data_IF_391399942920
#
_entry.id   IF_391399942920
#
_cell.length_a   1.000
_cell.length_b   1.000
_cell.length_c   1.000
_cell.angle_alpha   90.00
_cell.angle_beta   90.00
_cell.angle_gamma   90.00
#
_symmetry.space_group_name_H-M   'P 1'
#
loop_
_entity.id
_entity.type
_entity.pdbx_description
1 polymer ?
#
# COMPACT_ATOMS: atom_id res chain seq x y z
N UNK A 1 -12.73 12.59 -5.79
CA UNK A 1 -11.53 11.75 -4.83
C UNK A 1 -11.37 11.94 -3.57
N UNK A 2 -11.34 11.32 -2.71
CA UNK A 2 -10.60 11.88 -1.17
C UNK A 2 -9.31 13.06 -1.50
N UNK A 3 -10.21 14.09 -0.47
CA UNK A 3 -8.72 14.78 0.40
C UNK A 3 -7.49 13.55 0.66
N UNK A 4 -6.21 14.80 0.84
CA UNK A 4 -5.18 13.95 1.29
C UNK A 4 -5.64 13.81 3.33
N UNK A 5 -6.31 14.85 3.18
CA UNK A 5 -6.58 14.86 5.08
C UNK A 5 -7.76 13.27 5.38
N UNK A 6 -8.58 13.49 4.39
CA UNK A 6 -9.20 12.11 4.52
C UNK A 6 -8.45 10.62 4.04
N UNK A 7 -7.50 10.82 3.25
CA UNK A 7 -6.98 9.66 2.98
C UNK A 7 -5.75 9.54 4.12
N UNK A 8 -5.21 10.45 5.17
CA UNK A 8 -4.91 10.24 6.15
C UNK A 8 -5.26 9.77 7.39
N UNK A 9 -6.87 10.07 7.28
CA UNK A 9 -7.39 9.82 8.66
C UNK A 9 -7.60 8.28 8.58
N UNK A 10 -8.50 8.00 7.28
CA UNK A 10 -8.65 6.61 6.94
C UNK A 10 -7.01 5.92 7.49
N UNK A 11 -6.22 5.96 6.98
CA UNK A 11 -4.61 5.32 6.76
C UNK A 11 -4.68 4.74 8.38
N UNK A 12 -4.80 5.99 9.07
CA UNK A 12 -4.82 5.82 10.72
C UNK A 12 -5.73 4.98 11.53
N UNK A 13 -6.70 4.76 11.15
CA UNK A 13 -8.15 4.08 11.37
C UNK A 13 -8.02 2.58 10.43
N UNK A 14 -7.18 2.15 9.83
CA UNK A 14 -6.78 1.08 9.10
C UNK A 14 -6.57 0.19 10.36
N UNK A 15 -6.79 -1.34 10.07
CA UNK A 15 -6.20 -2.38 10.86
C UNK A 15 -4.99 -2.54 10.64
N UNK A 16 -3.98 -2.87 10.64
CA UNK A 16 -2.35 -3.00 10.68
C UNK A 16 -2.41 -3.96 9.57
N UNK A 17 -2.77 -5.18 9.26
CA UNK A 17 -2.56 -6.10 7.98
C UNK A 17 -3.23 -5.15 6.75
N UNK A 18 -4.36 -4.01 6.44
CA UNK A 18 -4.09 -3.48 5.45
C UNK A 18 -3.16 -2.42 5.14
N UNK A 19 -2.84 -1.80 6.10
CA UNK A 19 -1.26 -1.17 6.19
C UNK A 19 -0.30 -1.48 5.87
N UNK A 20 -0.39 -3.08 5.76
CA UNK A 20 1.17 -3.70 5.77
C UNK A 20 1.23 -4.19 4.42
N UNK A 21 -0.12 -4.60 4.27
CA UNK A 21 -0.22 -5.21 2.45
C UNK A 21 0.05 -4.06 1.50
N UNK A 22 -0.94 -2.59 2.04
CA UNK A 22 -0.53 -1.15 1.36
C UNK A 22 1.09 -1.17 1.02
N UNK A 23 1.91 -0.99 2.13
CA UNK A 23 3.03 -0.49 2.48
C UNK A 23 4.40 -1.71 1.65
N UNK A 24 3.55 -2.95 1.65
CA UNK A 24 4.50 -3.91 0.73
C UNK A 24 4.58 -3.38 -0.56
N UNK A 25 3.67 -3.04 -1.06
CA UNK A 25 3.76 -2.77 -2.52
C UNK A 25 5.05 -1.85 -3.00
N UNK A 26 5.75 -0.95 -2.46
CA UNK A 26 6.64 -0.38 -2.74
C UNK A 26 7.97 -0.90 -1.75
N UNK A 27 7.96 -1.75 -0.77
CA UNK A 27 8.70 -2.74 -0.28
C UNK A 27 9.29 -3.74 -1.39
N UNK A 28 8.31 -4.51 -1.86
CA UNK A 28 8.80 -5.64 -2.61
C UNK A 28 9.30 -5.16 -3.87
N UNK A 29 8.83 -4.13 -4.42
CA UNK A 29 9.17 -3.30 -5.38
C UNK A 29 9.32 -1.80 -5.71
N UNK A 30 10.64 -1.24 -5.23
CA UNK A 30 10.74 -0.06 -5.12
C UNK A 30 10.55 1.09 -6.30
N UNK A 31 10.44 0.42 -7.78
CA UNK A 31 10.95 1.12 -8.44
C UNK A 31 9.81 0.81 -9.64
N UNK A 32 8.79 0.35 -8.89
CA UNK A 32 7.44 -0.13 -9.56
C UNK A 32 6.22 0.98 -10.12
N UNK A 33 5.81 0.85 -11.45
CA UNK A 33 5.09 2.10 -11.75
C UNK A 33 3.85 1.70 -11.06
N UNK A 34 2.62 3.22 -11.17
CA UNK A 34 1.47 2.88 -10.70
C UNK A 34 0.86 1.51 -11.12
N UNK A 35 -0.16 1.18 -10.58
CA UNK A 35 -0.61 -0.20 -10.68
C UNK A 35 -0.09 -1.67 -10.66
N UNK A 36 1.44 -1.25 -10.57
CA UNK A 36 1.83 -2.42 -10.74
C UNK A 36 1.47 -3.86 -9.65
N UNK A 37 1.03 -4.98 -10.18
CA UNK A 37 0.41 -5.77 -9.18
C UNK A 37 1.48 -6.86 -8.41
N UNK A 38 1.16 -6.96 -7.43
CA UNK A 38 1.54 -8.44 -6.71
C UNK A 38 0.71 -9.56 -6.83
N UNK A 39 1.30 -11.15 -6.66
CA UNK A 39 0.23 -12.41 -6.47
C UNK A 39 0.12 -12.01 -5.00
N UNK A 40 -1.05 -13.13 -4.66
CA UNK A 40 -1.32 -12.83 -2.90
C UNK A 40 0.18 -13.67 -2.23
N UNK A 41 0.64 -14.92 -3.28
CA UNK A 41 1.56 -15.67 -2.36
C UNK A 41 2.90 -14.81 -2.27
N UNK A 42 2.97 -14.09 -3.22
CA UNK A 42 4.26 -12.73 -3.17
C UNK A 42 4.10 -12.07 -1.67
N UNK A 43 2.84 -11.43 -1.84
CA UNK A 43 2.70 -10.82 -0.36
C UNK A 43 2.79 -11.55 0.83
N UNK A 44 2.50 -12.89 1.06
CA UNK A 44 2.43 -13.62 1.97
C UNK A 44 3.85 -14.11 2.25
N UNK A 45 4.67 -14.44 1.41
CA UNK A 45 6.06 -14.81 1.80
C UNK A 45 6.66 -13.41 2.08
N UNK A 46 6.75 -12.30 1.74
CA UNK A 46 7.24 -11.51 1.96
C UNK A 46 6.84 -10.62 3.62
N UNK A 47 6.00 -10.97 4.10
CA UNK A 47 5.12 -11.24 5.37
C UNK A 47 6.01 -12.35 6.19
N UNK A 48 6.35 -13.33 5.69
CA UNK A 48 6.94 -14.12 6.83
C UNK A 48 8.17 -13.73 6.74
N UNK A 49 9.17 -13.48 6.07
CA UNK A 49 10.19 -12.54 5.49
C UNK A 49 10.19 -11.93 6.45
N UNK A 50 9.21 -10.39 6.94
CA UNK A 50 9.47 -9.67 7.53
C UNK A 50 8.95 -9.92 8.99
N UNK A 51 8.30 -11.06 9.48
CA UNK A 51 7.93 -11.63 10.88
C UNK A 51 6.74 -11.06 11.10
N UNK A 52 5.58 -10.94 10.28
CA UNK A 52 4.61 -9.93 10.01
C UNK A 52 3.49 -11.50 10.76
N UNK A 53 4.07 -12.56 10.48
CA UNK A 53 2.92 -13.92 10.57
C UNK A 53 1.13 -13.63 9.83
N UNK A 54 1.17 -13.22 9.02
CA UNK A 54 0.20 -13.23 8.10
C UNK A 54 0.16 -14.83 7.11
N UNK A 55 -0.90 -15.44 7.49
CA UNK A 55 -1.18 -16.72 6.92
C UNK A 55 -1.79 -16.13 4.90
N UNK A 56 -1.54 -17.03 4.22
CA UNK A 56 -2.14 -16.23 2.61
C UNK A 56 -3.56 -16.23 2.85
N UNK A 57 -4.25 -16.80 3.72
CA UNK A 57 -5.82 -16.69 3.77
C UNK A 57 -5.96 -15.40 4.38
N UNK A 58 -5.17 -14.83 5.39
CA UNK A 58 -5.59 -13.65 6.02
C UNK A 58 -5.42 -12.73 5.18
N UNK A 59 -3.81 -13.10 4.17
CA UNK A 59 -3.57 -11.73 3.16
C UNK A 59 -4.88 -11.69 2.02
N UNK A 60 -5.04 -12.66 1.71
CA UNK A 60 -6.46 -13.15 0.73
C UNK A 60 -7.08 -12.16 0.94
N UNK A 61 -8.20 -12.85 2.20
CA UNK A 61 -9.11 -11.96 2.93
C UNK A 61 -8.70 -10.32 3.08
N UNK A 62 -8.27 -9.55 3.32
CA UNK A 62 -7.96 -8.53 3.45
C UNK A 62 -7.63 -7.85 2.41
N UNK A 63 -7.32 -8.43 1.35
CA UNK A 63 -6.97 -8.07 -0.70
C UNK A 63 -8.80 -7.85 -0.85
N UNK A 64 -9.32 -8.69 -0.66
CA UNK A 64 -10.66 -8.81 -0.44
C UNK A 64 -11.43 -7.38 -0.50
N UNK A 65 -11.46 -7.27 0.94
CA UNK A 65 -11.81 -6.23 1.76
C UNK A 65 -11.49 -4.98 0.78
N UNK A 66 -10.12 -4.49 1.04
CA UNK A 66 -9.38 -3.44 -0.08
C UNK A 66 -9.77 -2.98 -1.33
N UNK A 67 -10.40 -4.78 -2.00
CA UNK A 67 -10.95 -4.34 -3.86
C UNK A 67 -12.34 -4.07 -3.35
N UNK A 68 -13.28 -4.72 -2.12
CA UNK A 68 -14.64 -4.19 -2.30
C UNK A 68 -14.47 -2.17 -1.55
N UNK A 69 -13.42 -1.84 -1.24
CA UNK A 69 -13.45 -0.67 -1.09
C UNK A 69 -13.18 0.17 -2.19
N UNK A 70 -12.46 -0.23 -3.05
CA UNK A 70 -11.89 0.42 -4.14
C UNK A 70 -10.50 1.02 -4.29
N UNK A 71 -10.29 0.12 -3.09
CA UNK A 71 -8.61 0.55 -3.08
C UNK A 71 -7.38 -0.69 -4.18
N UNK A 72 -7.80 -1.66 -4.58
CA UNK A 72 -7.49 -2.65 -5.12
C UNK A 72 -8.49 -3.18 -6.09
N UNK A 73 -7.72 -4.39 -7.03
CA UNK A 73 -8.23 -4.55 -8.09
C UNK A 73 -7.34 -5.97 -8.11
N UNK A 74 -8.77 -7.29 -7.91
CA UNK A 74 -7.96 -8.27 -7.78
C UNK A 74 -8.03 -8.98 -9.56
N UNK A 75 -7.01 -9.37 -9.97
CA UNK A 75 -7.00 -10.23 -11.24
C UNK A 75 -6.67 -11.47 -11.55
N UNK A 76 -7.41 -11.84 -12.33
CA UNK A 76 -7.20 -13.55 -12.51
C UNK A 76 -7.14 -14.58 -11.29
N UNK A 77 -8.04 -13.56 -9.91
CA UNK A 77 -7.99 -14.56 -9.29
C UNK A 77 -6.44 -14.82 -8.36
N UNK A 78 -5.46 -14.28 -8.54
CA UNK A 78 -4.10 -13.86 -8.16
C UNK A 78 -3.78 -13.26 -7.84
N UNK A 79 -3.89 -11.89 -8.68
CA UNK A 79 -2.66 -10.68 -8.95
C UNK A 79 -3.78 -9.72 -8.38
N UNK A 80 -3.04 -8.75 -6.94
CA UNK A 80 -3.75 -7.18 -6.58
C UNK A 80 -2.97 -6.40 -7.07
N UNK A 81 -4.02 -5.61 -7.75
CA UNK A 81 -3.19 -4.08 -8.49
C UNK A 81 -4.09 -2.85 -7.80
N UNK A 82 -3.17 -1.85 -7.58
CA UNK A 82 -3.79 -0.94 -6.99
C UNK A 82 -4.52 -0.22 -7.86
N UNK A 83 -5.24 0.50 -7.61
CA UNK A 83 -6.23 1.53 -8.03
C UNK A 83 -5.61 3.07 -7.83
N UNK A 84 -6.12 3.79 -8.66
CA UNK A 84 -5.99 5.10 -8.21
C UNK A 84 -5.74 5.99 -7.03
N UNK A 85 -7.12 5.63 -6.46
CA UNK A 85 -7.34 5.89 -4.84
C UNK A 85 -6.28 4.91 -3.88
N UNK A 86 -5.41 3.94 -4.29
CA UNK A 86 -5.11 2.87 -3.77
C UNK A 86 -3.54 3.11 -3.91
N UNK A 87 -3.39 3.87 -4.69
CA UNK A 87 -1.71 4.47 -5.57
C UNK A 87 -1.31 5.70 -4.01
N UNK A 88 -2.77 6.23 -4.21
CA UNK A 88 -2.56 7.97 -3.07
C UNK A 88 -2.14 6.85 -2.07
N UNK A 89 -3.61 5.95 -1.51
CA UNK A 89 -3.76 5.67 0.24
C UNK A 89 -2.07 4.84 0.36
N UNK A 90 -1.08 4.52 -0.39
CA UNK A 90 -0.15 3.62 -0.32
C UNK A 90 0.87 5.05 -0.40
N UNK A 91 1.02 6.41 -0.88
CA UNK A 91 1.59 7.05 -0.42
C UNK A 91 1.22 7.98 0.47
N UNK A 92 0.01 7.79 1.03
CA UNK A 92 0.35 8.64 2.87
C UNK A 92 0.48 7.16 3.62
N UNK A 93 0.37 6.11 3.39
CA UNK A 93 0.74 4.70 4.76
C UNK A 93 1.85 4.63 4.72
N UNK A 94 2.91 5.14 3.33
CA UNK A 94 4.49 5.16 4.04
C UNK A 94 4.92 6.26 4.05
N UNK A 95 4.27 7.45 3.75
CA UNK A 95 5.14 8.57 3.76
C UNK A 95 5.93 9.10 2.63
N UNK A 96 5.13 8.32 1.40
CA UNK A 96 6.20 8.47 0.17
C UNK A 96 6.16 9.31 -0.59
N UNK A 97 6.24 9.31 -2.08
CA UNK A 97 7.19 10.26 -2.62
C UNK A 97 6.33 11.61 -2.57
N UNK A 98 4.54 11.04 -2.78
CA UNK A 98 3.61 12.83 -2.74
C UNK A 98 4.13 13.32 -1.93
N UNK A 99 4.35 13.14 -0.35
CA UNK A 99 4.94 14.17 0.53
C UNK A 99 6.31 14.95 0.40
N UNK A 100 6.78 14.29 -0.76
CA UNK A 100 8.31 15.22 -1.24
C UNK A 100 8.25 16.22 -2.21
N UNK A 101 7.19 15.75 -2.79
CA UNK A 101 6.91 16.83 -3.74
C UNK A 101 7.50 18.01 -3.18
N UNK A 102 7.61 18.66 -2.97
CA UNK A 102 7.57 19.71 -2.36
C UNK A 102 8.59 19.99 -1.90
N UNK A 103 8.48 18.53 -2.00
CA UNK A 103 9.17 18.95 -1.43
C UNK A 103 9.76 19.17 -0.56
N UNK A 104 10.27 19.28 -0.75
CA UNK A 104 10.53 19.76 -0.40
C UNK A 104 10.83 19.83 0.32
N UNK A 105 11.29 19.39 0.36
CA UNK A 105 12.03 19.64 1.01
C UNK A 105 12.04 20.01 1.75
N UNK A 106 11.79 19.34 1.63
CA UNK A 106 12.43 18.92 2.17
C UNK A 106 12.92 19.54 2.44
N UNK A 107 13.33 19.21 2.75
CA UNK A 107 13.56 18.92 2.95
C UNK A 107 14.14 18.98 3.30
N UNK A 108 14.33 19.21 3.83
CA UNK A 108 15.45 18.93 3.96
C UNK A 108 15.60 19.05 4.40
N UNK A 109 15.48 19.04 4.32
CA UNK A 109 16.18 18.75 4.33
C UNK A 109 17.12 18.83 5.18
N UNK A 110 17.22 18.53 4.91
CA UNK A 110 17.87 18.92 5.02
C UNK A 110 18.71 19.34 5.79
N UNK A 111 17.96 18.79 5.52
CA UNK A 111 19.01 19.11 5.26
C UNK A 111 19.58 19.53 5.66
N UNK A 112 19.53 18.95 5.88
CA UNK A 112 19.91 18.87 5.25
C UNK A 112 20.35 19.21 5.55
#
# INVERSE_FOLDING_TARGET
MPSDSELTAYAKSLPPIYRDILAAFPEIEPGRKAGYGLAFQTLALHFANTRRGYSLGEVQEACKQLADSGFVEIKNRIFVHPTDVGEQLIAVVTGGPRASTSLVPELPIRTW
#
